data_IF_842380329543
#
_entry.id   IF_842380329543
#
_cell.length_a   1.000
_cell.length_b   1.000
_cell.length_c   1.000
_cell.angle_alpha   90.00
_cell.angle_beta   90.00
_cell.angle_gamma   90.00
#
_symmetry.space_group_name_H-M   'P 1'
#
loop_
_entity.id
_entity.type
_entity.pdbx_description
1 polymer ?
#
# COMPACT_ATOMS: atom_id res chain seq x y z
N UNK A 1 -6.37 33.68 52.21
CA UNK A 1 -4.98 33.28 52.27
C UNK A 1 -4.40 31.64 51.28
N UNK A 2 -3.91 32.27 50.21
CA UNK A 2 -3.24 31.60 49.23
C UNK A 2 -1.98 30.65 49.23
N UNK A 3 -1.63 29.63 49.30
CA UNK A 3 -0.37 28.98 49.63
C UNK A 3 0.14 28.14 48.23
N UNK A 4 1.63 27.81 48.14
CA UNK A 4 1.93 27.74 46.98
C UNK A 4 1.81 26.53 46.29
N UNK A 5 1.77 26.26 44.49
CA UNK A 5 2.49 25.20 44.08
C UNK A 5 3.85 24.68 44.11
N UNK A 6 3.93 23.38 44.43
CA UNK A 6 5.28 22.89 44.59
C UNK A 6 5.43 22.15 43.22
N UNK A 7 6.74 22.58 42.59
CA UNK A 7 7.53 21.56 41.51
C UNK A 7 7.64 20.22 41.88
N UNK A 8 8.29 19.27 41.07
CA UNK A 8 8.34 19.30 39.81
C UNK A 8 8.55 17.81 39.51
N UNK A 9 7.94 16.77 38.62
CA UNK A 9 8.98 15.72 37.70
C UNK A 9 8.64 15.59 36.53
N UNK A 10 9.60 16.45 35.36
CA UNK A 10 9.63 16.41 34.54
C UNK A 10 9.84 14.30 34.49
N UNK A 11 9.07 13.70 34.24
CA UNK A 11 9.48 12.63 33.35
C UNK A 11 9.91 12.75 32.06
N UNK A 12 11.08 12.61 31.69
CA UNK A 12 11.46 12.59 30.27
C UNK A 12 11.56 11.19 29.63
N UNK A 13 10.29 11.15 29.00
CA UNK A 13 9.84 9.61 28.70
C UNK A 13 11.10 9.23 27.40
N UNK A 14 12.54 8.87 27.39
CA UNK A 14 12.99 8.71 26.16
C UNK A 14 12.29 7.59 25.75
N UNK A 15 11.63 7.86 24.57
CA UNK A 15 11.15 7.51 23.02
C UNK A 15 12.79 6.67 22.55
N UNK A 16 12.94 5.60 22.65
CA UNK A 16 13.74 4.78 22.13
C UNK A 16 13.15 3.76 20.81
N UNK A 17 13.11 5.05 19.61
CA UNK A 17 12.71 4.28 18.24
C UNK A 17 13.73 3.46 17.75
N UNK A 18 13.01 2.82 17.90
CA UNK A 18 13.91 1.10 17.38
C UNK A 18 13.28 1.34 15.11
N UNK A 19 13.70 2.03 15.04
CA UNK A 19 12.99 2.15 13.40
C UNK A 19 13.98 0.80 13.04
N UNK A 20 13.34 0.08 13.24
CA UNK A 20 13.83 -1.89 12.02
C UNK A 20 12.67 -1.38 11.08
N UNK A 21 13.42 -1.26 9.71
CA UNK A 21 13.09 -1.44 9.15
C UNK A 21 12.42 -2.97 8.23
N UNK A 22 11.12 -2.89 8.33
CA UNK A 22 10.48 -3.88 7.79
C UNK A 22 10.57 -4.02 6.11
N UNK A 23 11.62 -5.11 5.88
CA UNK A 23 11.15 -5.62 4.61
C UNK A 23 9.74 -6.53 4.21
N UNK A 24 9.10 -5.42 3.11
CA UNK A 24 7.88 -6.23 2.74
C UNK A 24 8.04 -8.05 2.12
N UNK A 25 7.72 -8.77 2.40
CA UNK A 25 8.04 -10.13 1.77
C UNK A 25 6.69 -10.06 0.91
N UNK A 26 7.33 -9.31 -0.27
CA UNK A 26 6.56 -9.71 -1.84
C UNK A 26 6.62 -11.37 -2.15
N UNK A 27 5.97 -11.47 -2.31
CA UNK A 27 5.78 -12.90 -3.03
C UNK A 27 5.34 -13.10 -4.64
N UNK A 28 5.90 -13.69 -5.58
CA UNK A 28 6.19 -13.74 -6.97
C UNK A 28 4.74 -14.63 -7.28
N UNK A 29 3.52 -13.70 -7.46
CA UNK A 29 2.00 -14.46 -8.03
C UNK A 29 2.50 -15.20 -9.04
N UNK A 30 1.42 -16.32 -8.98
CA UNK A 30 1.16 -17.26 -10.42
C UNK A 30 1.17 -16.10 -11.46
N UNK A 31 1.28 -16.50 -12.57
CA UNK A 31 1.07 -15.44 -14.02
C UNK A 31 -0.59 -15.23 -14.32
N UNK A 32 -0.88 -14.66 -13.62
CA UNK A 32 -2.16 -13.95 -13.44
C UNK A 32 -2.40 -13.23 -15.19
N UNK A 33 -3.49 -12.97 -15.76
CA UNK A 33 -3.57 -12.49 -16.94
C UNK A 33 -3.61 -10.61 -16.37
N UNK A 34 -3.44 -9.66 -17.60
CA UNK A 34 -3.78 -7.99 -16.99
C UNK A 34 -5.40 -8.15 -16.99
N UNK A 35 -5.82 -9.07 -18.22
CA UNK A 35 -7.44 -8.72 -17.99
C UNK A 35 -8.03 -8.80 -17.11
N UNK A 36 -7.64 -10.54 -16.10
CA UNK A 36 -8.36 -10.84 -15.63
C UNK A 36 -7.73 -9.78 -14.28
N UNK A 37 -6.72 -9.27 -13.58
CA UNK A 37 -6.27 -8.56 -12.72
C UNK A 37 -7.59 -6.86 -12.94
N UNK A 38 -7.75 -6.43 -14.52
CA UNK A 38 -8.57 -5.35 -14.45
C UNK A 38 -9.82 -5.83 -14.09
N UNK A 39 -10.51 -6.98 -14.29
CA UNK A 39 -11.77 -7.48 -14.15
C UNK A 39 -11.75 -7.78 -12.96
N UNK A 40 -11.30 -8.03 -12.14
CA UNK A 40 -10.91 -7.96 -10.66
C UNK A 40 -11.19 -6.98 -10.45
N UNK A 41 -10.60 -5.68 -10.33
CA UNK A 41 -10.66 -4.04 -10.10
C UNK A 41 -11.71 -3.59 -10.13
N UNK A 42 -12.51 -4.16 -11.80
CA UNK A 42 -13.63 -3.23 -11.33
C UNK A 42 -14.72 -4.05 -10.85
N UNK A 43 -14.84 -5.03 -10.52
CA UNK A 43 -15.53 -5.90 -10.30
C UNK A 43 -15.51 -5.51 -8.47
N UNK A 44 -14.69 -5.43 -7.82
CA UNK A 44 -14.22 -5.01 -6.77
C UNK A 44 -13.78 -6.14 -6.29
N UNK A 45 -13.38 -7.53 -6.67
CA UNK A 45 -13.11 -8.12 -6.42
C UNK A 45 -11.69 -8.97 -6.55
N UNK A 46 -11.12 -8.11 -5.56
CA UNK A 46 -9.57 -7.74 -5.42
C UNK A 46 -9.35 -9.35 -5.24
N UNK A 47 -10.06 -10.35 -3.68
CA UNK A 47 -9.46 -11.26 -3.28
C UNK A 47 -9.61 -12.38 -3.85
N UNK A 48 -10.00 -12.30 -4.70
CA UNK A 48 -9.88 -13.82 -5.82
C UNK A 48 -8.46 -13.59 -6.36
N UNK A 49 -7.89 -12.77 -6.75
CA UNK A 49 -6.19 -12.59 -7.09
C UNK A 49 -5.83 -13.07 -6.39
N UNK A 50 -4.49 -13.99 -6.66
CA UNK A 50 -3.68 -14.79 -5.43
C UNK A 50 -2.77 -13.35 -4.72
N UNK A 51 -2.53 -13.67 -3.28
CA UNK A 51 -2.05 -13.02 -2.34
C UNK A 51 -0.42 -12.33 -2.66
N UNK A 52 -0.39 -10.66 -3.16
CA UNK A 52 1.25 -10.36 -3.10
C UNK A 52 2.30 -10.50 -2.08
N UNK A 53 1.67 -10.42 -0.70
CA UNK A 53 2.07 -10.35 0.48
C UNK A 53 2.18 -11.67 1.16
N UNK A 54 3.49 -12.02 1.53
CA UNK A 54 3.07 -13.18 2.34
C UNK A 54 3.08 -13.07 3.86
N UNK A 55 3.35 -11.99 4.37
CA UNK A 55 3.24 -11.54 5.59
C UNK A 55 1.90 -10.85 5.98
N UNK A 56 1.21 -10.42 4.89
CA UNK A 56 -0.14 -9.85 5.21
C UNK A 56 -1.12 -11.09 4.97
N UNK A 57 -1.40 -12.30 6.25
CA UNK A 57 -2.63 -12.84 6.01
C UNK A 57 -3.68 -13.02 5.35
N UNK A 58 -4.54 -13.63 5.07
CA UNK A 58 -5.62 -13.41 3.60
C UNK A 58 -7.26 -12.97 4.83
N UNK A 59 -6.90 -13.72 6.46
CA UNK A 59 -7.59 -13.22 7.46
C UNK A 59 -7.38 -11.89 8.42
N UNK A 60 -6.31 -11.03 7.67
CA UNK A 60 -5.45 -10.04 8.44
C UNK A 60 -6.75 -8.82 7.90
N UNK A 61 -7.21 -7.81 9.00
CA UNK A 61 -7.66 -6.36 7.87
C UNK A 61 -7.30 -5.55 7.28
N UNK A 62 -6.49 -5.78 6.96
CA UNK A 62 -4.89 -5.19 5.89
C UNK A 62 -5.00 -5.80 4.65
N UNK A 63 -5.50 -7.18 4.45
CA UNK A 63 -5.18 -7.50 3.19
C UNK A 63 -5.63 -7.65 2.14
N UNK A 64 -6.91 -7.17 1.74
CA UNK A 64 -7.66 -6.60 0.92
C UNK A 64 -7.08 -5.29 0.50
N UNK A 65 -6.69 -4.37 1.76
CA UNK A 65 -6.68 -2.96 1.50
C UNK A 65 -4.87 -2.96 0.21
N UNK A 66 -4.20 -3.86 1.16
CA UNK A 66 -3.05 -3.65 0.13
C UNK A 66 -2.84 -4.39 -1.46
N UNK A 67 -3.98 -5.46 -1.29
CA UNK A 67 -3.98 -6.05 -2.84
C UNK A 67 -4.64 -4.97 -3.21
N UNK A 68 -5.64 -4.29 -3.36
CA UNK A 68 -6.32 -3.57 -3.97
C UNK A 68 -5.31 -2.22 -4.00
N UNK A 69 -4.63 -1.62 -3.27
CA UNK A 69 -3.39 -0.93 -3.50
C UNK A 69 -2.41 -1.16 -4.69
N UNK A 70 -2.10 -2.19 -4.37
CA UNK A 70 -1.06 -3.29 -5.26
C UNK A 70 -1.50 -3.44 -7.18
N UNK A 71 -2.72 -4.17 -6.86
CA UNK A 71 -2.85 -4.78 -7.97
C UNK A 71 -3.98 -3.81 -9.21
N UNK A 72 -4.97 -2.89 -8.11
CA UNK A 72 -5.34 -1.90 -8.36
C UNK A 72 -5.07 -0.76 -8.95
N UNK A 73 -4.11 -0.46 -8.34
CA UNK A 73 -3.31 1.11 -8.45
C UNK A 73 -4.60 2.39 -8.52
N UNK A 74 -4.95 2.58 -9.69
CA UNK A 74 -5.80 3.74 -10.01
C UNK A 74 -7.09 3.54 -10.29
N UNK A 75 -7.26 1.93 -10.97
CA UNK A 75 -8.32 1.71 -11.07
C UNK A 75 -9.17 1.07 -9.64
N UNK A 76 -9.94 2.31 -9.30
CA UNK A 76 -10.98 1.97 -8.14
C UNK A 76 -12.55 1.85 -8.87
N UNK A 77 -13.60 1.22 -7.76
CA UNK A 77 -14.77 0.67 -8.57
C UNK A 77 -15.78 1.78 -8.51
N UNK A 78 -14.98 2.60 -9.37
CA UNK A 78 -15.95 3.77 -10.37
C UNK A 78 -15.27 4.15 -11.27
N UNK A 79 -14.41 3.58 -11.98
CA UNK A 79 -13.39 3.34 -12.89
C UNK A 79 -14.65 3.65 -14.29
N UNK A 80 -14.54 4.70 -14.98
CA UNK A 80 -16.06 4.24 -16.15
C UNK A 80 -15.48 3.67 -17.30
N UNK A 81 -16.28 2.92 -18.09
CA UNK A 81 -15.53 1.88 -18.62
C UNK A 81 -15.04 2.32 -20.13
N UNK A 82 -15.29 3.47 -20.94
CA UNK A 82 -14.45 4.15 -22.02
C UNK A 82 -12.89 4.69 -21.48
N UNK A 83 -12.83 4.75 -19.54
CA UNK A 83 -11.46 4.87 -19.20
C UNK A 83 -10.30 3.49 -19.26
N UNK A 84 -11.33 2.62 -18.91
CA UNK A 84 -10.65 1.25 -18.87
C UNK A 84 -9.84 0.86 -20.42
N UNK A 85 -10.88 0.86 -21.26
CA UNK A 85 -10.29 0.80 -22.59
C UNK A 85 -9.02 1.60 -22.94
N UNK A 86 -9.22 2.52 -22.82
CA UNK A 86 -7.58 3.66 -22.93
C UNK A 86 -7.08 3.32 -22.32
N UNK A 87 -6.86 3.39 -20.71
CA UNK A 87 -5.94 2.72 -20.27
C UNK A 87 -5.18 1.35 -20.37
N UNK A 88 -6.12 0.45 -20.48
CA UNK A 88 -5.47 -1.00 -21.23
C UNK A 88 -4.64 -0.59 -22.83
N UNK A 89 -4.60 0.61 -23.43
CA UNK A 89 -4.47 0.94 -24.70
C UNK A 89 -3.13 1.65 -24.22
N UNK A 90 -3.08 2.32 -23.41
CA UNK A 90 -2.17 3.60 -23.66
C UNK A 90 -1.10 3.10 -22.36
N UNK A 91 -1.48 2.31 -21.74
CA UNK A 91 -0.17 1.81 -20.59
C UNK A 91 1.00 0.94 -21.41
N UNK A 92 1.38 1.14 -22.43
CA UNK A 92 2.73 1.87 -23.17
C UNK A 92 3.50 3.12 -22.69
N UNK A 93 2.94 3.38 -22.07
CA UNK A 93 3.18 5.18 -21.12
C UNK A 93 3.14 5.33 -19.78
N UNK A 94 2.56 4.25 -19.80
CA UNK A 94 2.23 4.35 -17.39
C UNK A 94 3.83 3.80 -16.88
N UNK A 95 4.72 4.50 -16.31
CA UNK A 95 5.09 3.88 -15.30
C UNK A 95 5.14 2.31 -14.62
N UNK A 96 5.68 1.35 -14.62
CA UNK A 96 4.99 0.29 -13.93
C UNK A 96 4.82 0.19 -12.95
N UNK A 97 3.59 -0.20 -12.60
CA UNK A 97 3.17 -0.25 -11.09
C UNK A 97 3.89 -0.49 -9.72
N UNK A 98 5.28 -1.04 -10.13
CA UNK A 98 6.00 -0.47 -8.92
C UNK A 98 7.64 0.01 -8.72
N UNK A 99 7.75 1.13 -10.47
CA UNK A 99 8.78 1.68 -10.25
C UNK A 99 8.40 3.41 -9.19
N UNK A 100 8.82 2.76 -7.69
CA UNK A 100 8.73 4.21 -6.92
C UNK A 100 10.22 5.00 -7.31
N UNK A 101 9.75 5.84 -7.47
CA UNK A 101 10.70 7.04 -7.88
C UNK A 101 11.93 6.65 -6.69
N UNK A 102 12.84 6.44 -6.87
CA UNK A 102 13.88 6.12 -5.97
C UNK A 102 13.97 7.72 -4.88
N UNK A 103 13.85 7.71 -4.09
CA UNK A 103 13.94 9.23 -3.26
C UNK A 103 15.28 9.30 -3.15
N UNK A 104 15.20 10.71 -3.70
CA UNK A 104 16.93 11.37 -3.83
C UNK A 104 17.14 10.94 -1.97
N UNK A 105 18.81 10.31 -2.03
CA UNK A 105 19.33 10.49 -0.71
C UNK A 105 19.80 11.53 -0.26
N UNK A 106 19.63 11.61 1.25
CA UNK A 106 20.14 12.96 1.67
C UNK A 106 21.55 12.97 1.85
N UNK A 107 22.39 13.39 1.16
CA UNK A 107 23.39 14.24 0.75
C UNK A 107 23.89 14.94 2.48
N UNK A 108 24.83 14.55 3.51
CA UNK A 108 25.01 15.15 4.67
C UNK A 108 25.86 16.29 4.04
#
# INVERSE_FOLDING_TARGET
MIQPIRIGTTVFLAIATLAVPGRSQQVTPPSVSREEIVQACVQDRVEVLPPLFSDVPPDHWAFLSVQKISYCGPFRSATPPNLIERLIREEGLLPNPMSLPESPEPTL
#
